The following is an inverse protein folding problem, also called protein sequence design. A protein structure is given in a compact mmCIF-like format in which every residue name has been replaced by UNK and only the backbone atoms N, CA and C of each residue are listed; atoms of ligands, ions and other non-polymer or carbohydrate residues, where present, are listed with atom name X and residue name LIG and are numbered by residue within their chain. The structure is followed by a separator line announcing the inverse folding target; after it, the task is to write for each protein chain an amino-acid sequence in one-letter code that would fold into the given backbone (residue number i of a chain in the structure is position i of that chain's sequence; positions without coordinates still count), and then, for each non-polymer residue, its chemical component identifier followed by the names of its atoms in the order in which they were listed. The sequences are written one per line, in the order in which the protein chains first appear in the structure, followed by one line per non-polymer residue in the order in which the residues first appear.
data_IF_508301271044
#
_entry.id   IF_508301271044
#
_cell.length_a   1.000
_cell.length_b   1.000
_cell.length_c   1.000
_cell.angle_alpha   90.00
_cell.angle_beta   90.00
_cell.angle_gamma   90.00
#
_symmetry.space_group_name_H-M   'P 1'
#
loop_
_entity.id
_entity.type
_entity.pdbx_description
1 polymer ?
#
# COMPACT_ATOMS: atom_id res chain seq x y z
N UNK A 1 37.02 -9.36 -15.19
CA UNK A 1 36.02 -10.60 -14.85
C UNK A 1 35.48 -10.67 -13.27
N UNK A 2 34.25 -10.33 -13.29
CA UNK A 2 33.72 -10.28 -12.02
C UNK A 2 34.20 -11.27 -10.88
N UNK A 3 34.71 -11.07 -9.85
CA UNK A 3 35.41 -12.01 -8.98
C UNK A 3 34.37 -13.23 -8.50
N UNK A 4 34.54 -14.13 -8.62
CA UNK A 4 33.25 -14.90 -8.30
C UNK A 4 32.49 -15.02 -6.88
N UNK A 5 33.51 -14.56 -5.99
CA UNK A 5 32.90 -13.77 -4.98
C UNK A 5 31.90 -12.75 -4.82
N UNK A 6 31.92 -11.88 -5.86
CA UNK A 6 30.98 -10.38 -5.86
C UNK A 6 29.52 -10.94 -6.18
N UNK A 7 30.03 -12.34 -6.84
CA UNK A 7 28.52 -12.79 -7.82
C UNK A 7 27.09 -13.79 -6.15
N UNK A 8 28.32 -14.12 -6.00
CA UNK A 8 28.08 -15.12 -4.76
C UNK A 8 26.97 -14.01 -3.63
N UNK A 9 27.83 -12.65 -3.12
CA UNK A 9 27.05 -11.80 -2.43
C UNK A 9 26.42 -10.94 -2.71
N UNK A 10 26.37 -10.71 -4.42
CA UNK A 10 25.07 -9.91 -5.03
C UNK A 10 23.56 -11.50 -4.85
N UNK A 11 24.18 -12.29 -5.09
CA UNK A 11 23.12 -13.31 -5.44
C UNK A 11 22.40 -13.48 -3.50
N UNK A 12 23.67 -13.56 -2.51
CA UNK A 12 22.92 -13.54 -1.71
C UNK A 12 21.69 -12.31 -1.02
N UNK A 13 22.68 -11.35 -1.06
CA UNK A 13 21.80 -9.87 -0.92
C UNK A 13 20.51 -10.04 -1.83
N UNK A 14 20.30 -10.50 -3.30
CA UNK A 14 19.07 -10.76 -3.71
C UNK A 14 18.09 -11.44 -2.85
N UNK A 15 18.48 -12.79 -2.80
CA UNK A 15 17.77 -13.73 -1.84
C UNK A 15 17.30 -13.37 -0.56
N UNK A 16 18.31 -12.43 0.00
CA UNK A 16 17.91 -12.22 1.64
C UNK A 16 16.69 -11.01 1.70
N UNK A 17 16.67 -9.64 0.72
CA UNK A 17 16.44 -8.41 0.42
C UNK A 17 14.97 -9.36 0.01
N UNK A 18 14.94 -10.28 -0.96
CA UNK A 18 13.92 -10.93 -1.81
C UNK A 18 12.67 -11.31 -0.65
N UNK A 19 13.52 -12.20 0.28
CA UNK A 19 12.67 -12.45 1.57
C UNK A 19 12.03 -11.75 2.61
N UNK A 20 13.01 -10.40 3.22
CA UNK A 20 12.41 -9.37 3.86
C UNK A 20 11.40 -8.66 3.07
N UNK A 21 11.64 -7.92 2.09
CA UNK A 21 10.72 -7.64 1.60
C UNK A 21 9.18 -8.28 1.18
N UNK A 22 9.06 -9.51 0.96
CA UNK A 22 8.23 -10.29 0.72
C UNK A 22 7.25 -11.17 2.21
N UNK A 23 8.24 -11.00 3.37
CA UNK A 23 7.21 -11.50 4.38
C UNK A 23 6.92 -9.74 5.05
N UNK A 24 7.52 -8.86 5.10
CA UNK A 24 7.01 -7.64 5.55
C UNK A 24 5.80 -7.46 4.45
N UNK A 25 5.82 -7.15 3.34
CA UNK A 25 4.38 -7.00 2.41
C UNK A 25 3.62 -8.06 2.66
N UNK A 26 3.94 -8.91 2.95
CA UNK A 26 2.35 -9.77 2.99
C UNK A 26 1.78 -10.20 4.48
N UNK A 27 2.69 -9.76 5.97
CA UNK A 27 2.05 -9.45 6.68
C UNK A 27 0.84 -7.89 6.95
N UNK A 28 1.88 -7.09 6.55
CA UNK A 28 1.29 -5.63 6.57
C UNK A 28 -0.27 -5.65 5.35
N UNK A 29 0.08 -6.92 4.50
CA UNK A 29 -1.28 -7.15 3.12
C UNK A 29 -2.22 -7.61 3.92
N UNK A 30 -2.31 -8.82 5.06
CA UNK A 30 -2.83 -9.64 5.54
C UNK A 30 -3.79 -8.54 6.38
N UNK A 31 -2.99 -7.37 6.86
CA UNK A 31 -3.79 -6.46 7.79
C UNK A 31 -4.87 -5.29 6.94
N UNK A 32 -4.13 -5.53 5.90
CA UNK A 32 -4.68 -4.40 4.91
C UNK A 32 -6.34 -5.29 4.02
N UNK A 33 -5.79 -6.59 3.96
CA UNK A 33 -7.14 -7.32 3.49
C UNK A 33 -8.46 -7.50 4.43
N UNK A 34 -7.85 -7.60 5.23
CA UNK A 34 -8.99 -8.28 7.40
C UNK A 34 -9.18 -6.94 7.11
N UNK A 35 -9.12 -5.76 6.78
CA UNK A 35 -9.74 -4.42 7.02
C UNK A 35 -10.83 -3.91 5.63
N UNK A 36 -10.46 -4.22 4.31
CA UNK A 36 -11.13 -4.19 3.51
C UNK A 36 -12.57 -4.85 3.57
N UNK A 37 -12.14 -6.09 4.09
CA UNK A 37 -12.73 -7.13 4.18
C UNK A 37 -14.36 -6.81 5.15
N UNK A 38 -13.40 -6.43 6.10
CA UNK A 38 -14.48 -6.31 7.51
C UNK A 38 -14.81 -4.88 6.71
N UNK A 39 -15.10 -3.41 6.22
CA UNK A 39 -15.36 -2.42 5.48
C UNK A 39 -16.63 -3.18 4.41
N UNK A 40 -16.36 -3.70 3.52
CA UNK A 40 -17.00 -4.25 2.68
C UNK A 40 -18.42 -4.88 3.06
N UNK A 41 -18.11 -5.75 4.47
CA UNK A 41 -19.26 -6.53 5.21
C UNK A 41 -19.84 -5.47 6.12
N UNK A 42 -19.78 -5.07 6.85
CA UNK A 42 -19.93 -3.74 7.31
C UNK A 42 -21.14 -3.08 7.01
N UNK A 43 -20.80 -2.67 5.92
CA UNK A 43 -21.16 -1.52 4.88
C UNK A 43 -22.72 -2.73 4.49
N UNK A 44 -22.33 -3.44 3.67
CA UNK A 44 -23.76 -4.36 3.50
C UNK A 44 -24.53 -4.67 4.63
N UNK A 45 -24.32 -4.82 6.07
CA UNK A 45 -25.08 -5.10 7.07
C UNK A 45 -25.88 -3.85 7.55
N UNK A 46 -24.93 -2.80 7.66
CA UNK A 46 -25.55 -1.63 8.26
C UNK A 46 -26.52 -0.85 6.98
N UNK A 47 -27.55 -1.19 6.46
CA UNK A 47 -28.74 -0.40 5.58
C UNK A 47 -28.68 0.80 5.08
N UNK A 48 -27.73 1.23 6.07
CA UNK A 48 -27.43 3.14 5.86
C UNK A 48 -26.70 3.54 4.99
N UNK A 49 -27.14 3.21 3.46
CA UNK A 49 -26.34 3.88 2.42
C UNK A 49 -26.20 5.72 2.27
N UNK A 50 -26.59 5.89 3.52
CA UNK A 50 -26.49 7.64 3.98
C UNK A 50 -25.17 7.51 4.74
N UNK A 51 -24.29 6.74 5.15
CA UNK A 51 -23.43 7.03 5.79
C UNK A 51 -21.92 7.31 5.17
N UNK A 52 -22.11 6.96 4.09
CA UNK A 52 -20.96 6.89 2.76
C UNK A 52 -20.65 8.47 2.82
N UNK A 53 -20.89 9.54 3.24
CA UNK A 53 -19.80 10.55 2.76
C UNK A 53 -18.63 10.68 2.63
N UNK A 54 -18.14 10.33 1.68
CA UNK A 54 -17.00 10.84 0.89
C UNK A 54 -15.86 9.65 0.93
N UNK A 55 -15.92 8.18 1.47
CA UNK A 55 -14.73 7.62 1.56
C UNK A 55 -14.64 6.80 0.89
N UNK A 56 -15.47 6.16 -0.21
CA UNK A 56 -15.93 5.41 -1.56
C UNK A 56 -14.43 5.60 -2.11
N UNK A 57 -14.09 6.64 -2.63
CA UNK A 57 -12.52 7.18 -3.59
C UNK A 57 -11.23 6.37 -3.16
N UNK A 58 -11.58 6.75 -1.24
CA UNK A 58 -10.94 6.49 -0.93
C UNK A 58 -10.24 5.06 -0.44
N UNK A 59 -11.58 4.45 -0.53
CA UNK A 59 -11.23 2.83 -0.30
C UNK A 59 -10.92 2.26 -1.82
N UNK A 60 -11.73 2.57 -2.29
CA UNK A 60 -11.38 2.35 -4.08
C UNK A 60 -9.95 2.63 -4.53
N UNK A 61 -8.99 3.35 -4.10
CA UNK A 61 -7.97 3.92 -4.32
C UNK A 61 -7.33 2.81 -3.25
N UNK A 62 -7.16 2.78 -2.05
CA UNK A 62 -6.95 1.84 -1.35
C UNK A 62 -6.64 0.32 -2.13
N UNK A 63 -8.00 -0.44 -2.35
CA UNK A 63 -7.95 -1.59 -2.87
C UNK A 63 -7.07 -1.48 -4.39
N UNK A 64 -7.14 -0.39 -5.12
CA UNK A 64 -6.57 -0.35 -6.40
C UNK A 64 -4.83 -0.77 -5.84
N UNK A 65 -3.93 0.32 -4.40
CA UNK A 65 -2.88 0.07 -4.32
C UNK A 65 -2.62 -1.38 -4.06
N UNK A 66 -3.73 -2.02 -3.13
CA UNK A 66 -3.51 -3.77 -2.48
C UNK A 66 -3.29 -4.39 -3.63
N UNK A 67 -3.84 -4.27 -4.55
CA UNK A 67 -3.96 -5.25 -5.96
C UNK A 67 -2.34 -5.02 -6.75
N UNK A 68 -2.03 -3.39 -6.68
CA UNK A 68 0.02 -3.70 -7.07
C UNK A 68 0.29 -3.85 -6.01
N UNK A 69 0.33 -4.16 -4.62
CA UNK A 69 0.91 -5.06 -3.77
C UNK A 69 0.66 -6.06 -4.32
N UNK A 70 0.07 -6.84 -4.39
CA UNK A 70 -0.18 -8.24 -4.76
C UNK A 70 0.76 -8.52 -6.47
N UNK A 71 0.99 -7.91 -7.01
CA UNK A 71 2.01 -7.34 -7.90
C UNK A 71 3.50 -7.43 -7.97
N UNK A 72 3.74 -6.78 -6.49
CA UNK A 72 4.77 -6.19 -5.82
C UNK A 72 5.53 -7.27 -5.00
N UNK A 73 4.61 -8.59 -4.88
CA UNK A 73 4.64 -9.69 -3.97
C UNK A 73 5.21 -10.74 -5.04
N UNK A 74 4.90 -10.60 -5.68
CA UNK A 74 5.41 -11.78 -7.03
C UNK A 74 6.56 -11.12 -7.69
N UNK A 75 6.51 -9.90 -7.81
CA UNK A 75 8.15 -9.41 -8.11
C UNK A 75 8.95 -9.49 -7.27
N UNK A 76 9.23 -9.54 -6.17
CA UNK A 76 9.88 -10.00 -4.47
C UNK A 76 10.20 -11.35 -4.59
N UNK A 77 9.20 -12.23 -5.38
CA UNK A 77 9.46 -14.15 -5.73
C UNK A 77 10.32 -13.81 -6.56
N UNK A 78 10.46 -12.98 -8.00
CA UNK A 78 11.40 -13.06 -9.02
C UNK A 78 12.36 -12.92 -8.54
N UNK A 79 12.72 -11.87 -7.47
CA UNK A 79 13.51 -11.20 -7.28
C UNK A 79 14.24 -12.74 -6.85
N UNK A 80 13.74 -12.84 -5.67
CA UNK A 80 14.50 -14.07 -5.17
C UNK A 80 14.77 -15.61 -6.23
N UNK A 81 13.90 -15.76 -7.07
CA UNK A 81 14.28 -16.86 -8.19
C UNK A 81 15.49 -16.60 -8.93
N UNK A 82 15.74 -15.18 -9.46
CA UNK A 82 16.54 -14.83 -10.08
C UNK A 82 18.32 -14.93 -9.21
N UNK A 83 18.19 -14.12 -7.83
CA UNK A 83 18.98 -14.40 -6.94
C UNK A 83 19.64 -15.93 -6.19
N UNK A 84 18.86 -17.14 -6.90
CA UNK A 84 19.29 -18.75 -6.52
C UNK A 84 19.25 -19.01 -8.09
N UNK A 85 19.33 -18.03 -8.84
CA UNK A 85 19.74 -19.03 -10.24
C UNK A 85 21.08 -17.86 -10.74
N UNK A 86 21.90 -17.15 -9.91
CA UNK A 86 22.72 -16.55 -9.82
C UNK A 86 24.41 -17.60 -9.65
N UNK A 87 23.64 -18.59 -8.88
CA UNK A 87 24.45 -19.68 -8.54
C UNK A 87 24.52 -20.95 -9.17
N UNK A 88 23.56 -21.15 -10.00
CA UNK A 88 23.36 -22.19 -10.93
C UNK A 88 24.35 -21.85 -12.42
N UNK A 89 24.09 -22.88 -13.41
CA UNK A 89 24.92 -23.20 -14.40
C UNK A 89 23.97 -22.33 -15.33
N UNK A 90 22.74 -21.84 -15.55
CA UNK A 90 22.01 -21.66 -15.99
C UNK A 90 21.80 -20.00 -15.79
N UNK A 91 23.23 -18.97 -15.56
CA UNK A 91 23.12 -17.37 -14.90
C UNK A 91 22.27 -16.58 -15.68
N UNK A 92 21.27 -16.21 -14.84
CA UNK A 92 20.48 -14.82 -15.86
C UNK A 92 21.29 -13.53 -15.56
N UNK A 93 21.34 -12.93 -17.35
CA UNK A 93 21.68 -11.86 -17.39
C UNK A 93 21.93 -10.45 -16.54
N UNK A 94 23.09 -9.88 -16.26
CA UNK A 94 22.53 -8.55 -15.69
C UNK A 94 21.43 -8.19 -15.71
N UNK A 95 21.02 -7.73 -17.37
CA UNK A 95 20.21 -6.94 -18.05
C UNK A 95 18.59 -7.34 -17.43
N UNK A 96 18.36 -8.57 -17.07
CA UNK A 96 17.23 -9.53 -16.76
C UNK A 96 17.24 -9.30 -15.25
N UNK A 97 18.32 -9.12 -14.56
CA UNK A 97 17.98 -9.17 -13.14
C UNK A 97 17.81 -7.46 -12.93
N UNK A 98 18.65 -6.71 -13.80
CA UNK A 98 18.22 -5.21 -13.61
C UNK A 98 16.56 -5.07 -13.89
N UNK A 99 15.79 -5.80 -15.06
CA UNK A 99 14.64 -5.23 -15.76
C UNK A 99 13.50 -6.17 -14.54
N UNK A 100 13.78 -6.85 -13.81
CA UNK A 100 13.32 -7.88 -12.85
C UNK A 100 13.26 -6.51 -11.32
N UNK A 101 14.12 -5.90 -11.01
CA UNK A 101 14.11 -4.64 -9.77
C UNK A 101 13.84 -3.58 -10.53
N UNK A 102 13.63 -3.11 -11.06
CA UNK A 102 13.28 -1.94 -12.21
C UNK A 102 11.62 -2.01 -12.24
N UNK A 103 10.82 -3.31 -12.89
CA UNK A 103 9.53 -3.60 -12.26
C UNK A 103 8.58 -3.61 -10.96
N UNK A 104 9.76 -4.15 -10.19
CA UNK A 104 9.35 -4.10 -8.67
C UNK A 104 9.08 -2.79 -8.77
N UNK A 105 10.35 -1.59 -8.52
CA UNK A 105 10.68 -0.33 -8.12
C UNK A 105 8.82 0.38 -8.97
N UNK A 106 8.75 -0.06 -10.10
CA UNK A 106 7.56 0.77 -10.63
C UNK A 106 6.24 0.10 -10.14
N UNK A 107 6.17 -1.18 -9.97
CA UNK A 107 5.47 -1.31 -9.07
C UNK A 107 4.95 -1.02 -7.68
N UNK A 108 6.39 -0.44 -6.73
CA UNK A 108 6.00 0.04 -5.51
C UNK A 108 5.69 1.88 -5.46
N UNK A 109 6.18 2.36 -7.02
CA UNK A 109 5.75 3.93 -7.27
C UNK A 109 4.14 4.02 -7.07
N UNK A 110 3.90 3.04 -8.75
CA UNK A 110 2.50 2.61 -8.39
C UNK A 110 1.30 2.69 -7.42
N UNK A 111 1.77 1.44 -6.51
CA UNK A 111 0.92 1.63 -5.34
C UNK A 111 1.32 2.62 -3.89
N UNK A 112 2.60 3.20 -4.14
CA UNK A 112 2.24 5.02 -3.04
C UNK A 112 1.60 5.66 -4.01
N UNK A 113 1.17 5.96 -4.98
CA UNK A 113 0.87 6.42 -5.98
C UNK A 113 -1.27 6.54 -5.24
N UNK A 114 -1.18 5.09 -5.47
CA UNK A 114 -2.65 5.07 -5.19
C UNK A 114 -3.11 5.14 -3.83
N UNK A 115 -1.89 4.42 -2.68
CA UNK A 115 -1.93 4.69 -1.22
C UNK A 115 -2.31 6.05 -1.40
N UNK A 116 -1.69 7.23 -1.41
CA UNK A 116 -1.20 8.61 -1.55
C UNK A 116 -2.53 8.91 -1.98
N UNK A 117 -3.20 8.56 -3.03
CA UNK A 117 -4.45 9.65 -3.27
C UNK A 117 -5.73 9.10 -2.54
N UNK A 118 -5.34 7.76 -2.25
CA UNK A 118 -6.25 7.14 -0.95
C UNK A 118 -6.53 7.93 0.14
N UNK A 119 -5.57 7.87 1.10
CA UNK A 119 -5.26 8.57 1.64
C UNK A 119 -5.56 10.36 1.71
N UNK A 120 -5.35 10.87 1.04
CA UNK A 120 -5.60 12.09 0.72
C UNK A 120 -7.40 12.11 0.42
N UNK A 121 -8.09 11.21 -0.08
CA UNK A 121 -9.47 11.70 -0.18
C UNK A 121 -9.89 11.00 1.28
N UNK A 122 -9.49 9.66 1.63
CA UNK A 122 -9.84 9.44 3.35
C UNK A 122 -9.86 10.43 4.22
N UNK A 123 -8.99 11.57 4.45
CA UNK A 123 -8.47 12.17 5.22
C UNK A 123 -9.39 13.49 4.86
N UNK A 124 -9.45 13.55 3.36
CA UNK A 124 -10.27 14.92 3.11
C UNK A 124 -11.53 14.79 3.88
N UNK A 125 -12.47 13.61 3.48
CA UNK A 125 -13.71 13.16 4.21
C UNK A 125 -13.98 13.34 5.36
N UNK A 126 -12.86 12.70 5.99
CA UNK A 126 -13.05 12.91 7.61
C UNK A 126 -12.77 14.09 8.11
N UNK A 127 -11.88 14.75 7.78
CA UNK A 127 -11.65 16.01 7.80
C UNK A 127 -13.20 17.08 8.03
N UNK A 128 -14.15 17.03 6.56
CA UNK A 128 -15.06 17.27 6.41
C UNK A 128 -16.32 17.21 7.53
N UNK A 129 -16.10 15.55 7.73
CA UNK A 129 -16.64 14.84 8.97
C UNK A 129 -16.55 15.67 10.32
N UNK A 130 -15.41 15.51 11.17
CA UNK A 130 -15.03 16.12 11.93
C UNK A 130 -15.20 17.79 11.87
N UNK A 131 -15.16 18.36 10.90
CA UNK A 131 -15.48 20.00 11.36
C UNK A 131 -16.92 20.09 11.55
N UNK A 132 -17.84 19.79 11.12
CA UNK A 132 -19.27 19.27 10.90
C UNK A 132 -19.96 18.96 12.68
N UNK A 133 -18.99 18.19 13.38
CA UNK A 133 -19.32 17.83 14.46
C UNK A 133 -19.05 18.81 15.67
N UNK A 134 -18.56 19.86 14.77
CA UNK A 134 -18.15 21.43 15.95
C UNK A 134 -18.97 22.28 15.76
N UNK A 135 -20.06 22.62 16.56
CA UNK A 135 -21.27 23.37 16.58
C UNK A 135 -20.83 24.88 16.29
N UNK A 136 -21.28 25.61 15.36
CA UNK A 136 -21.13 26.92 15.18
C UNK A 136 -19.72 27.20 13.79
N UNK A 137 -19.13 26.03 13.39
CA UNK A 137 -17.52 26.06 12.46
C UNK A 137 -18.52 25.74 10.76
N UNK A 138 -19.52 25.00 11.03
CA UNK A 138 -19.95 24.98 9.64
C UNK A 138 -21.35 23.93 10.05
N UNK A 139 -21.73 24.24 11.40
CA UNK A 139 -22.88 24.08 11.76
C UNK A 139 -24.12 25.14 11.76
N UNK A 140 -25.24 24.91 10.16
CA UNK A 140 -26.57 25.90 9.94
C UNK A 140 -27.23 25.67 11.51
N UNK A 141 -27.21 26.74 12.01
CA UNK A 141 -28.52 27.28 13.02
C UNK A 141 -29.07 27.39 12.05
N UNK A 142 -30.15 26.46 11.48
CA UNK A 142 -31.44 26.78 10.50
C UNK A 142 -32.54 25.98 11.47
N UNK A 143 -32.42 27.49 12.24
CA UNK A 143 -33.86 27.57 12.87
C UNK A 143 -35.06 28.03 12.17
N UNK A 144 -35.77 27.23 11.57
CA UNK A 144 -36.79 26.90 10.78
C UNK A 144 -36.77 26.24 9.71
N UNK A 145 -36.32 25.71 9.15
CA UNK A 145 -36.08 24.20 8.26
C UNK A 145 -36.46 22.63 9.00
N UNK A 146 -37.10 22.47 8.57
CA UNK A 146 -36.84 20.63 8.77
C UNK A 146 -35.87 19.96 7.90
N UNK A 147 -34.65 20.70 8.18
CA UNK A 147 -33.44 20.35 7.25
C UNK A 147 -32.97 18.96 8.80
N UNK A 148 -32.48 17.81 7.47
CA UNK A 148 -31.25 16.82 8.96
C UNK A 148 -30.33 17.46 9.68
N UNK A 149 -30.37 17.40 10.76
CA UNK A 149 -29.83 17.93 12.01
C UNK A 149 -28.64 17.10 11.74
N UNK A 150 -27.40 17.82 10.71
CA UNK A 150 -25.85 16.67 11.08
C UNK A 150 -24.82 17.34 11.95
N UNK A 151 -24.93 17.56 13.24
CA UNK A 151 -25.21 17.02 14.55
C UNK A 151 -24.78 16.06 15.26
N UNK A 152 -24.79 15.02 14.71
CA UNK A 152 -24.86 13.78 15.00
C UNK A 152 -23.78 12.79 14.44
N UNK A 153 -23.32 13.06 13.44
CA UNK A 153 -22.28 12.04 12.70
C UNK A 153 -20.99 11.73 12.95
N UNK A 154 -20.58 11.46 14.49
CA UNK A 154 -19.20 10.80 14.89
C UNK A 154 -18.56 9.96 13.85
N UNK A 155 -17.35 10.53 14.04
CA UNK A 155 -16.42 9.58 13.24
C UNK A 155 -16.43 8.29 13.72
N UNK A 156 -16.37 7.18 12.99
CA UNK A 156 -16.59 5.57 13.86
C UNK A 156 -15.58 4.74 13.68
N UNK A 157 -15.36 3.98 14.20
CA UNK A 157 -13.80 3.20 14.53
C UNK A 157 -14.01 2.23 12.93
N UNK A 158 -14.52 1.95 12.29
CA UNK A 158 -14.73 1.48 11.01
C UNK A 158 -14.17 2.34 10.01
N UNK A 159 -14.52 3.88 10.32
CA UNK A 159 -13.62 4.87 8.71
C UNK A 159 -12.60 4.96 9.65
N UNK A 160 -11.88 4.77 10.87
CA UNK A 160 -10.70 5.12 11.78
C UNK A 160 -10.03 3.87 11.17
N UNK A 161 -10.46 2.71 11.20
CA UNK A 161 -10.38 1.46 10.68
C UNK A 161 -9.99 1.33 9.01
N UNK A 162 -10.55 2.01 7.98
CA UNK A 162 -10.16 2.31 6.46
C UNK A 162 -8.68 3.26 6.55
N UNK A 163 -8.32 4.35 7.41
CA UNK A 163 -7.58 4.95 7.62
C UNK A 163 -6.55 3.95 7.76
N UNK A 164 -5.95 3.22 8.64
CA UNK A 164 -5.31 2.13 8.93
C UNK A 164 -5.00 1.56 7.92
N UNK A 165 -5.92 0.69 7.24
CA UNK A 165 -5.52 -0.12 5.73
C UNK A 165 -4.70 0.66 4.87
N UNK A 166 -5.42 1.64 4.18
CA UNK A 166 -4.69 2.66 3.91
C UNK A 166 -2.80 3.08 4.05
N UNK A 167 -2.67 3.36 5.22
CA UNK A 167 -1.56 3.77 5.70
C UNK A 167 -0.57 2.55 6.04
N UNK A 168 -1.26 0.96 6.58
CA UNK A 168 -0.78 -0.14 6.21
C UNK A 168 -0.26 -0.42 4.37
N UNK A 169 -0.86 -0.66 3.96
CA UNK A 169 -0.64 -0.54 2.37
C UNK A 169 0.50 0.39 1.89
N UNK A 170 0.65 1.90 2.20
CA UNK A 170 1.33 2.41 1.78
C UNK A 170 2.74 2.38 2.43
N UNK A 171 2.87 1.82 3.96
CA UNK A 171 3.94 1.81 4.17
C UNK A 171 4.35 -0.16 4.00
N UNK A 172 3.78 -0.96 3.49
CA UNK A 172 4.05 -1.74 2.42
C UNK A 172 5.08 -1.52 0.99
N UNK A 173 4.33 -0.79 0.37
CA UNK A 173 4.77 -0.24 -0.89
C UNK A 173 6.46 0.93 -0.55
N UNK A 174 6.27 1.36 0.16
CA UNK A 174 7.63 2.65 1.08
C UNK A 174 8.62 1.52 1.56
N UNK A 175 8.56 0.52 2.35
CA UNK A 175 9.29 -0.45 2.57
C UNK A 175 9.90 -1.43 1.16
N UNK A 176 8.91 -1.82 0.39
CA UNK A 176 9.61 -2.21 -0.64
C UNK A 176 10.34 -1.86 -2.05
N UNK A 177 9.95 -0.20 -1.57
CA UNK A 177 10.49 0.72 -2.27
C UNK A 177 11.76 0.84 -1.54
N UNK A 178 12.39 0.86 -0.58
CA UNK A 178 13.49 1.09 0.12
C UNK A 178 14.31 0.39 -0.47
N UNK A 179 14.15 -1.29 0.21
CA UNK A 179 14.75 -2.32 -0.34
C UNK A 179 14.81 -2.35 -1.64
N UNK A 180 14.21 -2.41 -2.37
CA UNK A 180 14.77 -2.50 -3.76
C UNK A 180 15.66 -1.52 -4.51
N UNK A 181 15.69 0.03 -4.06
CA UNK A 181 16.39 1.41 -3.96
C UNK A 181 18.00 0.70 -4.13
N UNK A 182 17.88 -0.02 -2.44
CA UNK A 182 19.22 -0.45 -1.48
C UNK A 182 19.96 -1.65 -2.50
N UNK A 183 18.80 -2.41 -3.27
CA UNK A 183 18.82 -3.64 -3.88
C UNK A 183 19.51 -3.30 -5.81
N UNK A 184 18.87 -2.20 -6.15
CA UNK A 184 19.53 -1.50 -7.13
C UNK A 184 20.86 -0.76 -7.18
N UNK A 185 21.25 -0.07 -6.04
CA UNK A 185 22.53 0.40 -5.73
C UNK A 185 23.43 -0.91 -5.66
N UNK A 186 22.90 -1.71 -4.81
CA UNK A 186 24.44 -3.14 -4.75
C UNK A 186 24.64 -3.46 -6.25
N UNK A 187 23.38 -4.21 -6.98
CA UNK A 187 23.97 -4.27 -7.68
C UNK A 187 24.73 -3.53 -9.29
N UNK A 188 24.30 -2.05 -9.22
CA UNK A 188 25.10 -1.45 -9.88
C UNK A 188 26.93 -1.14 -9.05
N UNK A 189 27.23 -1.15 -7.78
CA UNK A 189 27.82 -0.90 -7.55
C UNK A 189 28.92 -2.03 -7.50
N UNK A 190 28.48 -3.49 -7.17
CA UNK A 190 29.52 -4.51 -7.62
C UNK A 190 29.37 -5.00 -9.19
N UNK A 191 29.63 -4.02 -10.14
CA UNK A 191 29.48 -4.27 -11.53
C UNK A 191 30.92 -2.79 -11.69
#
# INVERSE_FOLDING_TARGET
MADRLDLQRVSVALCRTGWIRFWIQTILGVVVISILIFNNIGNRLTANSDRILGLGPGLSLTTLSFLVLLYSLWQGRLIIAKGRALNSVSRPSKRETIRVIKNALIGDLLGLLFASLGYQALSGSLFIQASLQIPGFFSSNSTGSQGVSLAGYPITSIEMLSVLSNTQVLFAHLLGLLLTLWLLKRVYNSA
#
